data_IF_480186975828
#
_entry.id   IF_480186975828
#
_cell.length_a   1.000
_cell.length_b   1.000
_cell.length_c   1.000
_cell.angle_alpha   90.00
_cell.angle_beta   90.00
_cell.angle_gamma   90.00
#
_symmetry.space_group_name_H-M   'P 1'
#
loop_
_entity.id
_entity.type
_entity.pdbx_description
1 polymer ?
#
# COMPACT_ATOMS: atom_id res chain seq x y z
N UNK A 1 51.18 -13.13 36.86
CA UNK A 1 50.71 -11.82 37.32
C UNK A 1 50.26 -10.80 35.95
N UNK A 2 49.06 -10.70 35.19
CA UNK A 2 47.95 -10.44 36.21
C UNK A 2 46.99 -10.15 34.78
N UNK A 3 45.92 -10.20 34.81
CA UNK A 3 44.76 -10.60 34.79
C UNK A 3 44.59 -8.54 33.72
N UNK A 4 44.57 -8.14 32.49
CA UNK A 4 44.63 -7.36 32.02
C UNK A 4 44.00 -7.62 30.29
N UNK A 5 42.99 -8.62 30.34
CA UNK A 5 41.82 -7.70 29.76
C UNK A 5 41.28 -6.32 29.26
N UNK A 6 42.55 -5.87 28.40
CA UNK A 6 41.81 -4.19 28.08
C UNK A 6 40.62 -4.70 27.32
N UNK A 7 39.79 -4.13 28.54
CA UNK A 7 38.34 -3.57 28.03
C UNK A 7 37.75 -2.53 27.07
N UNK A 8 38.60 -3.08 25.98
CA UNK A 8 38.40 -2.05 24.64
C UNK A 8 37.16 -1.88 24.17
N UNK A 9 36.70 -0.47 25.48
CA UNK A 9 35.06 0.21 25.10
C UNK A 9 35.28 0.71 24.01
N UNK A 10 33.80 0.40 22.79
CA UNK A 10 33.26 0.29 21.76
C UNK A 10 33.15 2.01 21.28
N UNK A 11 32.49 2.40 22.87
CA UNK A 11 32.31 4.13 22.78
C UNK A 11 33.11 4.71 24.03
N UNK A 12 33.96 4.51 24.35
CA UNK A 12 34.63 5.25 25.59
C UNK A 12 36.24 5.36 24.66
N UNK A 13 35.96 6.62 23.96
CA UNK A 13 37.86 6.68 23.40
C UNK A 13 38.40 7.38 23.83
N UNK A 14 39.53 7.55 24.81
CA UNK A 14 40.90 8.30 24.97
C UNK A 14 41.01 9.22 23.71
N UNK A 15 41.10 10.80 24.15
CA UNK A 15 41.26 11.80 23.03
C UNK A 15 42.91 12.39 23.59
N UNK A 16 43.56 12.17 24.34
CA UNK A 16 44.80 12.37 24.86
C UNK A 16 45.10 11.44 25.50
N UNK A 17 46.61 10.84 25.35
CA UNK A 17 47.68 10.41 25.81
C UNK A 17 48.27 11.12 26.55
N UNK A 18 49.36 10.62 27.57
CA UNK A 18 49.93 11.23 28.26
C UNK A 18 51.84 10.16 28.48
N UNK A 19 52.73 10.86 27.87
CA UNK A 19 54.13 9.93 28.34
C UNK A 19 54.43 9.85 29.67
N UNK A 20 54.24 8.63 30.26
CA UNK A 20 54.98 8.43 31.71
C UNK A 20 56.02 7.72 31.58
N UNK A 21 57.37 7.85 32.44
CA UNK A 21 58.87 7.25 32.09
C UNK A 21 59.34 6.27 33.42
N UNK A 22 59.04 5.01 33.37
CA UNK A 22 59.36 4.14 33.68
C UNK A 22 60.36 3.37 33.66
N UNK A 23 61.73 3.68 34.48
CA UNK A 23 63.10 3.12 34.38
C UNK A 23 64.00 2.77 32.64
N UNK A 24 63.61 4.31 32.05
CA UNK A 24 64.18 5.08 31.15
C UNK A 24 63.00 4.86 29.61
N UNK A 25 62.40 4.13 29.63
CA UNK A 25 61.23 3.57 28.72
C UNK A 25 59.98 4.52 28.91
N UNK A 26 59.55 5.15 27.73
CA UNK A 26 58.24 5.83 27.41
C UNK A 26 57.18 5.43 27.60
N UNK A 27 56.02 4.86 28.50
CA UNK A 27 55.24 4.06 27.78
C UNK A 27 53.77 5.38 27.68
N UNK A 28 52.93 5.22 26.61
CA UNK A 28 51.77 6.24 26.85
C UNK A 28 50.33 5.42 27.19
N UNK A 29 49.93 6.25 27.98
CA UNK A 29 48.95 5.91 29.48
C UNK A 29 47.86 7.13 29.00
N UNK A 30 46.49 6.52 28.78
CA UNK A 30 45.66 7.54 28.86
C UNK A 30 45.10 8.13 29.52
N UNK A 31 45.05 9.63 29.14
CA UNK A 31 44.91 10.75 30.21
C UNK A 31 43.69 11.68 30.33
N UNK A 32 42.76 11.73 29.09
CA UNK A 32 41.93 12.05 28.92
C UNK A 32 40.14 11.35 28.10
N UNK A 33 39.57 11.14 28.51
CA UNK A 33 38.39 10.90 27.70
C UNK A 33 37.55 12.09 27.00
N UNK A 34 37.26 11.79 25.45
CA UNK A 34 36.62 12.61 24.46
C UNK A 34 35.77 12.90 25.12
N UNK A 35 35.26 13.98 24.85
CA UNK A 35 33.78 14.93 25.13
C UNK A 35 32.64 13.94 24.60
N UNK A 36 32.40 13.15 25.01
CA UNK A 36 30.89 12.57 24.63
C UNK A 36 29.73 12.72 25.80
N UNK A 37 28.58 12.74 25.28
CA UNK A 37 27.21 12.55 26.19
C UNK A 37 27.09 11.72 27.42
N UNK A 38 27.94 10.47 27.27
CA UNK A 38 28.36 9.90 28.66
C UNK A 38 29.71 9.62 28.83
N UNK A 39 30.85 10.50 29.25
CA UNK A 39 32.11 10.36 29.02
C UNK A 39 32.19 10.18 30.60
N UNK A 40 31.75 10.25 31.47
CA UNK A 40 31.99 10.58 32.83
C UNK A 40 30.82 9.30 33.69
N UNK A 41 30.01 8.54 33.34
CA UNK A 41 29.85 7.22 33.32
C UNK A 41 30.24 5.84 33.50
N UNK A 42 29.74 4.93 34.87
CA UNK A 42 30.83 3.80 34.68
C UNK A 42 29.74 2.81 34.26
N UNK A 43 29.22 3.14 33.32
CA UNK A 43 28.52 2.07 32.72
C UNK A 43 29.20 0.79 31.97
N UNK A 44 28.83 -0.43 31.35
CA UNK A 44 28.90 -1.14 30.58
C UNK A 44 28.38 -0.87 29.57
N UNK A 45 29.25 -1.06 28.46
CA UNK A 45 29.02 -0.09 26.74
C UNK A 45 27.78 -0.38 25.84
N UNK A 46 27.49 -2.13 26.38
CA UNK A 46 26.21 -2.66 26.10
C UNK A 46 25.08 -1.70 26.44
N UNK A 47 25.08 -1.28 27.50
CA UNK A 47 23.78 -0.42 28.56
C UNK A 47 23.52 0.58 27.59
N UNK A 48 25.08 1.61 27.13
CA UNK A 48 25.04 2.90 26.87
C UNK A 48 24.30 2.65 25.46
N UNK A 49 24.79 1.93 24.93
CA UNK A 49 24.56 1.44 23.45
C UNK A 49 23.07 1.24 23.45
N UNK A 50 22.69 0.39 24.52
CA UNK A 50 21.01 0.26 23.99
C UNK A 50 20.17 1.45 24.87
N UNK A 51 20.69 2.29 25.69
CA UNK A 51 19.97 4.04 25.92
C UNK A 51 20.22 4.92 24.66
N UNK A 52 21.32 4.76 24.10
CA UNK A 52 21.16 5.23 23.21
C UNK A 52 20.77 5.12 22.17
N UNK A 53 20.13 3.89 21.84
CA UNK A 53 19.78 3.28 20.30
C UNK A 53 17.59 3.70 20.86
N UNK A 54 17.65 3.54 21.94
CA UNK A 54 16.40 4.09 22.98
C UNK A 54 15.98 5.30 22.79
N UNK A 55 16.83 6.27 22.98
CA UNK A 55 16.41 7.67 22.76
C UNK A 55 16.27 7.73 21.44
N UNK A 56 17.31 7.35 20.53
CA UNK A 56 17.40 7.58 19.23
C UNK A 56 15.92 7.22 18.18
N UNK A 57 15.65 5.94 18.66
CA UNK A 57 14.17 5.56 18.56
C UNK A 57 13.09 6.62 18.77
N UNK A 58 13.10 7.13 20.03
CA UNK A 58 12.21 7.54 20.62
C UNK A 58 11.92 9.06 19.58
N UNK A 59 13.37 9.64 19.79
CA UNK A 59 13.57 11.04 18.68
C UNK A 59 12.66 10.70 17.27
N UNK A 60 13.79 9.93 16.89
CA UNK A 60 12.92 9.60 15.32
C UNK A 60 11.77 9.44 15.09
N UNK A 61 10.64 8.51 16.26
CA UNK A 61 9.45 8.46 16.35
C UNK A 61 8.99 9.53 16.39
N UNK A 62 8.96 10.64 17.46
CA UNK A 62 8.67 11.64 17.84
C UNK A 62 8.78 12.64 16.49
N UNK A 63 10.16 12.95 16.10
CA UNK A 63 10.22 13.76 14.66
C UNK A 63 9.41 13.14 13.31
N UNK A 64 9.32 11.88 13.28
CA UNK A 64 8.22 11.52 12.41
C UNK A 64 6.80 12.40 12.55
N UNK A 65 6.33 11.47 13.99
CA UNK A 65 4.99 12.28 14.34
C UNK A 65 4.43 13.56 14.16
N UNK A 66 5.37 14.39 14.46
CA UNK A 66 5.00 15.91 14.48
C UNK A 66 5.42 16.29 12.82
N UNK A 67 6.46 15.88 11.81
CA UNK A 67 6.21 16.03 10.85
C UNK A 67 4.71 15.48 10.03
N UNK A 68 4.71 14.69 10.55
CA UNK A 68 3.01 14.25 9.79
C UNK A 68 1.55 15.07 10.65
N UNK A 69 2.27 15.14 11.55
CA UNK A 69 1.02 16.10 12.53
C UNK A 69 0.41 17.69 11.94
N UNK A 70 2.38 18.50 11.30
CA UNK A 70 1.91 19.87 11.11
C UNK A 70 1.95 19.50 9.00
N UNK A 71 2.26 18.51 8.53
CA UNK A 71 1.86 18.14 7.49
C UNK A 71 0.42 17.88 6.84
N UNK A 72 -0.48 16.99 8.11
CA UNK A 72 -1.52 16.99 8.37
C UNK A 72 -2.65 18.23 8.10
N UNK A 73 -1.75 19.71 9.44
CA UNK A 73 -2.57 20.29 9.46
C UNK A 73 -2.60 21.47 8.43
N UNK A 74 -1.54 21.76 7.94
CA UNK A 74 -1.32 22.65 5.96
C UNK A 74 -2.42 21.71 5.36
N UNK A 75 -3.34 20.74 5.32
CA UNK A 75 -3.39 20.27 3.87
C UNK A 75 -5.23 20.55 4.63
N UNK A 76 -5.43 20.06 5.82
CA UNK A 76 -6.76 20.98 6.07
C UNK A 76 -7.55 21.61 5.81
N UNK A 77 -6.84 22.95 5.57
CA UNK A 77 -7.17 24.21 5.59
C UNK A 77 -7.31 25.09 3.60
N UNK A 78 -6.06 25.11 3.95
CA UNK A 78 -5.75 25.76 1.70
C UNK A 78 -5.95 24.17 0.98
N UNK A 79 -5.64 23.61 1.36
CA UNK A 79 -5.21 22.38 -0.41
C UNK A 79 -6.28 21.74 0.35
N UNK A 80 -7.59 21.37 0.82
CA UNK A 80 -8.82 20.96 0.85
C UNK A 80 -9.96 22.47 -0.19
N UNK A 81 -10.08 23.39 0.07
CA UNK A 81 -10.39 24.20 -0.41
C UNK A 81 -10.22 24.54 -1.98
N UNK A 82 -8.98 23.84 -2.60
CA UNK A 82 -8.34 24.40 -3.89
C UNK A 82 -9.41 22.86 -4.39
N UNK A 83 -9.01 21.80 -3.87
CA UNK A 83 -9.17 20.39 -3.89
C UNK A 83 -11.17 20.70 -4.08
N UNK A 84 -11.92 21.43 -3.67
CA UNK A 84 -12.99 21.73 -3.57
C UNK A 84 -13.27 22.52 -4.21
N UNK A 85 -12.78 23.33 -4.97
CA UNK A 85 -13.08 24.35 -5.94
C UNK A 85 -12.51 23.73 -7.33
N UNK A 86 -11.69 22.89 -7.42
CA UNK A 86 -11.72 21.94 -9.16
C UNK A 86 -12.70 20.83 -8.97
N UNK A 87 -12.77 19.84 -7.82
CA UNK A 87 -13.76 19.16 -8.24
C UNK A 87 -15.46 19.71 -8.39
N UNK A 88 -15.74 20.93 -7.96
CA UNK A 88 -16.66 21.77 -8.53
C UNK A 88 -16.54 22.52 -9.95
N UNK A 89 -15.48 22.50 -10.19
CA UNK A 89 -15.47 23.01 -11.38
C UNK A 89 -15.54 22.16 -12.29
N UNK A 90 -16.30 21.88 -13.27
CA UNK A 90 -16.70 21.21 -14.78
C UNK A 90 -16.64 22.59 -15.92
N UNK A 91 -15.77 22.04 -16.65
CA UNK A 91 -15.22 23.05 -17.69
C UNK A 91 -16.62 23.14 -18.47
N UNK A 92 -17.40 24.15 -19.23
CA UNK A 92 -18.85 24.28 -19.83
C UNK A 92 -17.88 23.82 -21.84
N UNK A 93 -18.97 22.72 -22.20
CA UNK A 93 -19.19 22.41 -23.68
C UNK A 93 -18.10 21.08 -23.92
N UNK A 94 -16.98 21.70 -25.14
CA UNK A 94 -16.56 20.87 -25.24
C UNK A 94 -15.49 20.27 -24.87
N UNK A 95 -15.16 21.15 -24.05
CA UNK A 95 -13.97 21.17 -22.87
C UNK A 95 -13.98 20.22 -21.57
N UNK A 96 -15.35 19.60 -21.62
CA UNK A 96 -15.98 18.34 -20.30
C UNK A 96 -15.05 17.62 -20.42
N UNK A 97 -14.47 17.16 -21.37
CA UNK A 97 -12.55 16.05 -21.12
C UNK A 97 -11.79 16.23 -20.76
N UNK A 98 -11.82 17.82 -20.53
CA UNK A 98 -10.44 18.33 -19.82
C UNK A 98 -9.87 18.05 -18.73
N UNK A 99 -11.57 18.32 -18.23
CA UNK A 99 -11.96 18.89 -16.29
C UNK A 99 -10.99 17.56 -15.39
N UNK A 100 -11.00 16.15 -16.02
CA UNK A 100 -10.09 15.00 -15.57
C UNK A 100 -8.93 15.16 -15.41
N UNK A 101 -7.83 15.64 -16.55
CA UNK A 101 -6.54 16.37 -16.49
C UNK A 101 -6.13 17.40 -15.53
N UNK A 102 -7.21 18.42 -15.95
CA UNK A 102 -7.14 19.56 -14.69
C UNK A 102 -6.59 18.45 -13.16
N UNK A 103 -7.73 17.81 -12.78
CA UNK A 103 -7.98 17.32 -11.54
C UNK A 103 -6.59 16.38 -11.38
N UNK A 104 -5.73 15.56 -12.75
CA UNK A 104 -4.44 14.85 -12.74
C UNK A 104 -3.68 15.78 -11.94
N UNK A 105 -3.45 17.45 -12.87
CA UNK A 105 -2.23 17.43 -12.35
C UNK A 105 -2.62 18.83 -11.55
N UNK A 106 -3.51 19.03 -10.77
CA UNK A 106 -3.49 19.52 -9.65
C UNK A 106 -3.54 18.51 -8.36
N UNK A 107 -3.61 17.13 -8.47
CA UNK A 107 -3.07 16.14 -8.02
C UNK A 107 -1.61 16.27 -7.66
N UNK A 108 -0.96 15.92 -8.61
CA UNK A 108 0.21 16.23 -9.10
C UNK A 108 0.81 17.20 -7.94
N UNK A 109 0.48 18.50 -8.41
CA UNK A 109 1.37 19.89 -7.89
C UNK A 109 1.24 19.69 -6.61
N UNK A 110 -0.04 19.43 -5.90
CA UNK A 110 -0.39 19.21 -4.72
C UNK A 110 0.28 17.96 -3.91
N UNK A 111 1.02 17.03 -5.12
CA UNK A 111 0.99 15.80 -4.38
C UNK A 111 2.84 16.40 -4.32
N UNK A 112 3.80 16.97 -4.91
CA UNK A 112 5.14 17.46 -5.24
C UNK A 112 5.34 19.05 -4.40
N UNK A 113 4.06 19.51 -3.60
CA UNK A 113 4.58 20.75 -2.45
C UNK A 113 4.09 19.83 -1.47
N UNK A 114 3.21 19.15 -0.95
CA UNK A 114 3.06 18.39 -0.10
C UNK A 114 4.21 17.52 0.75
N UNK A 115 4.53 17.06 -0.81
CA UNK A 115 5.71 15.61 0.11
C UNK A 115 5.31 14.51 0.05
N UNK A 116 4.28 14.52 0.10
CA UNK A 116 3.19 13.16 1.07
C UNK A 116 2.31 13.09 0.10
N UNK A 117 2.00 11.48 -0.27
CA UNK A 117 0.31 11.12 -0.76
C UNK A 117 -0.48 10.48 0.01
N UNK A 118 0.13 9.92 1.08
CA UNK A 118 -0.13 9.23 2.20
C UNK A 118 -1.73 10.76 2.94
N UNK A 119 -1.10 11.83 2.98
CA UNK A 119 -1.52 12.49 3.58
C UNK A 119 -3.06 13.52 2.35
N UNK A 120 -2.48 13.24 1.09
CA UNK A 120 -3.55 13.54 0.04
C UNK A 120 -4.57 12.25 0.04
N UNK A 121 -4.25 11.55 0.17
CA UNK A 121 -5.28 10.04 0.37
C UNK A 121 -5.72 10.57 1.22
N UNK A 122 -5.43 10.87 2.31
CA UNK A 122 -6.37 10.25 3.71
C UNK A 122 -7.27 11.90 3.93
N UNK A 123 -7.11 13.21 2.97
CA UNK A 123 -7.92 14.09 3.25
C UNK A 123 -9.40 13.74 2.29
N UNK A 124 -8.90 13.44 0.94
CA UNK A 124 -9.45 12.98 0.10
C UNK A 124 -10.94 11.78 0.24
N UNK A 125 -10.21 10.50 1.10
CA UNK A 125 -10.99 9.50 2.02
C UNK A 125 -12.08 9.80 2.54
N UNK A 126 -12.32 10.88 3.66
CA UNK A 126 -13.50 11.25 4.10
C UNK A 126 -14.37 11.84 3.47
N UNK A 127 -13.92 12.91 2.41
CA UNK A 127 -14.87 13.32 1.32
C UNK A 127 -15.81 12.75 0.41
N UNK A 128 -14.55 11.52 0.50
CA UNK A 128 -15.64 10.19 -0.64
C UNK A 128 -16.16 9.59 0.79
N UNK A 129 -16.41 9.15 1.88
CA UNK A 129 -17.11 8.76 2.57
C UNK A 129 -17.92 9.59 3.06
N UNK A 130 -17.92 10.60 2.86
CA UNK A 130 -19.10 11.69 2.89
C UNK A 130 -20.46 11.74 1.94
N UNK A 131 -19.82 11.22 0.94
CA UNK A 131 -20.49 11.29 -0.29
C UNK A 131 -20.36 13.13 -0.86
N UNK A 132 -19.43 13.60 -0.45
CA UNK A 132 -19.11 15.16 -0.89
C UNK A 132 -18.47 15.00 -2.37
N UNK A 133 -17.81 14.14 -2.68
CA UNK A 133 -16.87 14.06 -3.65
C UNK A 133 -17.07 12.56 -4.18
N UNK A 134 -17.26 12.25 -5.21
CA UNK A 134 -17.45 10.96 -6.28
C UNK A 134 -16.56 10.01 -6.09
N UNK A 135 -16.28 8.89 -6.33
CA UNK A 135 -14.82 7.57 -6.12
C UNK A 135 -14.54 8.37 -8.18
N UNK A 136 -15.23 8.88 -8.48
CA UNK A 136 -14.98 8.96 -10.46
C UNK A 136 -14.30 10.28 -10.53
N UNK A 137 -14.79 11.14 -9.68
CA UNK A 137 -13.93 12.56 -9.34
C UNK A 137 -12.54 12.46 -8.88
N UNK A 138 -12.60 11.76 -7.82
CA UNK A 138 -11.34 11.41 -6.97
C UNK A 138 -10.47 10.70 -7.94
N UNK A 139 -10.56 9.81 -8.52
CA UNK A 139 -9.67 8.72 -8.98
C UNK A 139 -8.61 9.74 -10.03
N UNK A 140 -8.99 10.68 -10.91
CA UNK A 140 -8.23 11.63 -11.54
C UNK A 140 -6.84 12.46 -10.63
N UNK A 141 -7.29 12.82 -9.20
CA UNK A 141 -6.51 12.80 -8.09
C UNK A 141 -5.53 12.30 -7.76
N UNK A 142 -6.05 10.79 -7.22
CA UNK A 142 -4.98 10.00 -7.08
C UNK A 142 -4.08 9.25 -7.77
N UNK A 143 -4.28 9.15 -9.02
CA UNK A 143 -3.55 9.22 -10.33
C UNK A 143 -2.11 10.42 -10.59
N UNK A 144 -3.10 11.41 -10.27
CA UNK A 144 -2.02 12.92 -10.64
C UNK A 144 -0.72 12.80 -9.09
N UNK A 145 -1.33 12.60 -7.97
CA UNK A 145 -0.61 12.16 -6.96
C UNK A 145 0.06 11.01 -7.09
N UNK A 146 0.06 9.71 -7.42
CA UNK A 146 1.55 8.62 -8.17
C UNK A 146 2.15 9.85 -9.12
N UNK A 147 1.71 10.75 -9.82
CA UNK A 147 3.08 11.07 -10.25
C UNK A 147 3.77 12.11 -9.72
N UNK A 148 2.94 13.17 -9.12
CA UNK A 148 3.53 13.78 -8.08
C UNK A 148 4.75 13.33 -7.32
N UNK A 149 4.68 11.86 -6.88
CA UNK A 149 5.42 11.30 -5.61
C UNK A 149 6.77 10.85 -6.29
N UNK A 150 6.45 10.45 -7.65
CA UNK A 150 7.83 10.44 -8.66
C UNK A 150 8.58 11.65 -8.29
N UNK A 151 8.79 12.66 -8.38
CA UNK A 151 9.40 14.02 -7.86
C UNK A 151 10.57 13.65 -6.91
N UNK A 152 9.99 13.06 -5.61
CA UNK A 152 10.37 12.56 -4.53
C UNK A 152 11.83 12.03 -4.82
N UNK A 153 11.59 10.72 -4.94
CA UNK A 153 12.53 10.27 -5.87
C UNK A 153 13.91 10.91 -6.90
N UNK A 154 13.19 11.96 -7.62
CA UNK A 154 14.45 12.73 -8.49
C UNK A 154 15.29 13.63 -7.28
N UNK A 155 14.43 14.40 -6.65
CA UNK A 155 14.91 14.83 -5.09
C UNK A 155 15.89 14.43 -4.55
N UNK A 156 15.58 13.45 -4.39
CA UNK A 156 16.04 12.57 -3.80
C UNK A 156 17.75 12.01 -4.07
N UNK A 157 17.63 11.61 -5.44
CA UNK A 157 18.49 10.99 -6.25
C UNK A 157 19.63 12.67 -6.50
N UNK A 158 19.01 13.71 -6.88
CA UNK A 158 19.62 15.07 -6.98
C UNK A 158 20.18 15.06 -5.49
N UNK A 159 20.42 14.54 -4.29
CA UNK A 159 21.29 14.85 -3.14
C UNK A 159 22.38 14.03 -3.29
N UNK A 160 22.86 13.36 -4.20
CA UNK A 160 23.84 11.98 -4.02
C UNK A 160 24.80 13.16 -3.98
N UNK A 161 25.97 12.92 -3.23
CA UNK A 161 27.20 12.90 -3.04
C UNK A 161 28.20 13.12 -4.26
N UNK A 162 28.27 11.74 -4.83
CA UNK A 162 29.23 11.26 -5.39
C UNK A 162 28.65 11.13 -6.75
N UNK A 163 29.10 11.05 -8.45
CA UNK A 163 28.75 11.31 -9.41
C UNK A 163 28.34 9.71 -9.86
N UNK A 164 28.89 8.88 -9.10
CA UNK A 164 28.49 7.30 -9.75
C UNK A 164 27.05 7.17 -8.93
N UNK A 165 27.04 7.28 -7.37
CA UNK A 165 25.08 7.13 -6.61
C UNK A 165 24.55 8.32 -7.55
N UNK A 166 24.95 9.28 -7.60
CA UNK A 166 23.68 10.49 -8.33
C UNK A 166 23.39 9.22 -9.92
N UNK A 167 24.31 9.27 -10.52
CA UNK A 167 23.54 8.28 -11.27
C UNK A 167 22.73 7.13 -11.79
N UNK A 168 23.44 5.99 -11.21
CA UNK A 168 22.38 5.29 -9.91
C UNK A 168 20.86 5.64 -9.45
N UNK A 169 21.00 6.81 -8.80
CA UNK A 169 20.13 6.76 -8.21
C UNK A 169 18.80 7.40 -9.16
N UNK A 170 19.69 8.72 -10.03
CA UNK A 170 18.66 9.28 -10.79
C UNK A 170 18.27 8.38 -11.85
N UNK A 171 18.51 7.42 -12.20
CA UNK A 171 18.37 6.27 -13.49
C UNK A 171 17.39 5.53 -12.64
N UNK A 172 17.29 5.03 -11.02
CA UNK A 172 15.97 4.60 -10.50
C UNK A 172 14.91 5.32 -10.23
N UNK A 173 15.04 6.35 -10.56
CA UNK A 173 14.03 7.78 -10.05
C UNK A 173 13.06 8.22 -11.72
N UNK A 174 14.14 7.83 -12.31
CA UNK A 174 13.85 8.13 -13.62
C UNK A 174 12.86 6.99 -13.96
N UNK A 175 13.37 5.77 -14.39
CA UNK A 175 12.53 4.77 -14.47
C UNK A 175 11.31 4.33 -13.53
N UNK A 176 11.45 5.34 -12.50
CA UNK A 176 9.92 5.17 -11.15
C UNK A 176 9.24 6.27 -12.05
N UNK A 177 9.08 7.36 -12.44
CA UNK A 177 8.64 8.33 -12.96
C UNK A 177 8.24 7.78 -14.75
N UNK A 178 9.08 7.51 -15.14
CA UNK A 178 8.43 6.58 -16.89
C UNK A 178 7.51 5.99 -16.79
N UNK A 179 8.01 5.11 -15.40
CA UNK A 179 6.64 3.93 -15.53
C UNK A 179 5.26 4.79 -15.06
N UNK A 180 5.01 5.32 -14.16
CA UNK A 180 4.11 6.32 -13.66
C UNK A 180 3.49 6.97 -14.62
N UNK A 181 4.29 7.22 -15.69
CA UNK A 181 3.99 8.21 -16.57
C UNK A 181 3.15 7.44 -17.60
N UNK A 182 3.98 6.65 -18.19
CA UNK A 182 3.53 5.60 -19.28
C UNK A 182 2.11 4.96 -18.82
N UNK A 183 2.57 4.29 -17.65
CA UNK A 183 0.99 3.79 -16.82
C UNK A 183 -0.42 4.60 -16.91
N UNK A 184 -0.05 5.70 -16.82
CA UNK A 184 -1.17 6.82 -16.94
C UNK A 184 -1.30 6.91 -18.40
N UNK A 185 -1.06 7.45 -19.59
CA UNK A 185 -0.88 7.30 -20.30
C UNK A 185 -1.83 5.89 -20.95
N UNK A 186 -1.51 4.79 -20.83
CA UNK A 186 -1.86 3.72 -21.00
C UNK A 186 -3.18 3.33 -20.89
N UNK A 187 -3.91 3.72 -19.42
CA UNK A 187 -5.23 3.22 -18.17
C UNK A 187 -5.80 4.21 -18.18
N UNK A 188 -5.53 5.89 -18.27
CA UNK A 188 -6.64 6.76 -18.21
C UNK A 188 -7.40 7.21 -19.48
N UNK A 189 -6.52 7.39 -20.36
CA UNK A 189 -7.26 7.89 -21.49
C UNK A 189 -8.70 7.48 -21.76
N UNK A 190 -8.46 6.04 -21.84
CA UNK A 190 -9.26 4.89 -22.59
C UNK A 190 -10.24 4.38 -21.32
N UNK A 191 -11.50 5.10 -21.70
CA UNK A 191 -12.74 4.91 -20.56
C UNK A 191 -12.65 3.31 -20.12
N UNK A 192 -12.43 2.24 -20.68
CA UNK A 192 -13.13 0.73 -20.98
C UNK A 192 -12.10 0.65 -19.86
N UNK A 193 -10.73 1.09 -19.88
CA UNK A 193 -9.57 0.57 -19.10
C UNK A 193 -9.60 1.47 -17.43
N UNK A 194 -10.48 1.95 -17.57
CA UNK A 194 -11.10 2.73 -15.81
C UNK A 194 -11.07 1.65 -14.80
N UNK A 195 -10.81 0.49 -15.15
CA UNK A 195 -11.79 -0.49 -14.34
C UNK A 195 -11.17 -0.55 -12.79
N UNK A 196 -10.57 0.02 -12.42
CA UNK A 196 -10.30 0.13 -11.04
C UNK A 196 -11.07 1.15 -10.06
N UNK A 197 -12.36 2.09 -10.89
CA UNK A 197 -13.18 2.74 -10.10
C UNK A 197 -14.65 1.14 -9.92
N UNK A 198 -14.85 0.57 -10.99
CA UNK A 198 -15.86 -0.26 -10.46
C UNK A 198 -15.18 -1.42 -8.87
N UNK A 199 -13.99 -1.88 -9.71
CA UNK A 199 -13.41 -2.36 -8.58
C UNK A 199 -13.19 -1.67 -7.33
N UNK A 200 -13.34 -0.95 -6.95
CA UNK A 200 -13.16 0.36 -5.55
C UNK A 200 -14.55 0.06 -5.06
N UNK A 201 -15.45 0.48 -5.87
CA UNK A 201 -17.03 0.29 -5.79
C UNK A 201 -16.60 -0.99 -4.88
N UNK A 202 -16.76 -1.99 -5.79
CA UNK A 202 -17.06 -3.57 -5.35
C UNK A 202 -16.99 -3.69 -4.23
N UNK A 203 -15.13 -3.41 -3.81
CA UNK A 203 -14.42 -4.00 -3.07
C UNK A 203 -15.09 -3.07 -1.58
N UNK A 204 -15.11 -2.19 -1.61
CA UNK A 204 -16.11 -1.10 -1.19
C UNK A 204 -17.49 -1.82 -0.57
N UNK A 205 -18.48 -2.03 -1.07
CA UNK A 205 -19.91 -3.04 -1.15
C UNK A 205 -19.41 -4.06 -0.60
N UNK A 206 -18.59 -5.10 -0.54
CA UNK A 206 -18.11 -6.29 0.07
C UNK A 206 -17.60 -6.15 1.36
N UNK A 207 -16.91 -5.19 2.00
CA UNK A 207 -15.96 -5.01 2.88
C UNK A 207 -17.27 -4.09 4.11
N UNK A 208 -18.28 -3.42 3.37
CA UNK A 208 -19.05 -2.73 4.15
C UNK A 208 -20.27 -3.74 4.46
N UNK A 209 -20.93 -4.97 3.54
CA UNK A 209 -21.41 -6.07 4.02
C UNK A 209 -20.78 -6.86 4.76
N UNK A 210 -19.51 -7.30 4.72
CA UNK A 210 -18.56 -8.43 5.71
C UNK A 210 -17.17 -7.71 6.42
N UNK A 211 -17.60 -6.87 7.49
CA UNK A 211 -16.52 -6.64 8.29
C UNK A 211 -14.98 -7.25 8.20
N UNK A 212 -15.40 -8.90 8.48
CA UNK A 212 -14.33 -9.76 8.58
C UNK A 212 -13.44 -9.31 7.22
N UNK A 213 -13.52 -9.09 6.32
CA UNK A 213 -13.21 -9.31 5.23
C UNK A 213 -12.49 -7.84 5.11
N UNK A 214 -12.49 -7.29 5.64
CA UNK A 214 -11.18 -5.85 5.66
C UNK A 214 -10.23 -6.40 6.27
N UNK A 215 -10.29 -7.33 7.45
CA UNK A 215 -9.29 -7.17 7.87
C UNK A 215 -8.76 -8.38 7.63
N UNK A 216 -8.94 -9.51 6.61
CA UNK A 216 -8.78 -10.82 5.81
C UNK A 216 -7.99 -9.86 4.42
N UNK A 217 -8.18 -8.99 4.25
CA UNK A 217 -7.92 -8.16 2.51
C UNK A 217 -6.49 -7.68 2.98
N UNK A 218 -6.59 -6.90 4.16
CA UNK A 218 -5.35 -6.36 5.02
C UNK A 218 -4.52 -7.11 5.28
N UNK A 219 -4.23 -8.31 5.81
CA UNK A 219 -3.52 -9.54 6.25
C UNK A 219 -3.40 -10.07 4.83
N UNK A 220 -3.85 -10.77 4.15
CA UNK A 220 -3.71 -11.34 2.47
C UNK A 220 -2.73 -10.15 1.79
N UNK A 221 -3.00 -8.81 2.15
CA UNK A 221 -2.22 -7.83 1.13
C UNK A 221 -1.11 -7.18 1.14
N UNK A 222 -1.25 -7.25 2.73
CA UNK A 222 0.26 -6.42 3.49
C UNK A 222 1.64 -7.78 3.76
N UNK A 223 0.56 -8.46 4.08
CA UNK A 223 1.55 -10.00 4.47
C UNK A 223 1.91 -11.38 4.04
N UNK A 224 0.92 -11.85 3.51
CA UNK A 224 0.20 -13.34 2.57
C UNK A 224 1.01 -13.10 1.48
N UNK A 225 0.57 -12.63 0.39
CA UNK A 225 0.88 -12.59 -0.59
C UNK A 225 2.32 -12.08 -0.64
N UNK A 226 2.41 -10.80 -0.14
CA UNK A 226 4.72 -10.69 -0.08
C UNK A 226 5.33 -11.65 0.13
N UNK A 227 4.92 -12.14 0.99
CA UNK A 227 5.79 -13.41 1.75
C UNK A 227 5.94 -14.95 1.13
N UNK A 228 4.53 -14.87 0.00
CA UNK A 228 4.52 -16.39 -0.99
C UNK A 228 5.40 -15.92 -1.93
N UNK A 229 5.18 -14.61 -2.29
CA UNK A 229 6.16 -13.81 -3.83
C UNK A 229 7.34 -14.07 -2.97
N UNK A 230 8.08 -13.18 -2.17
CA UNK A 230 9.40 -13.47 -1.92
C UNK A 230 9.88 -14.55 -1.70
N UNK A 231 9.29 -15.81 -0.85
CA UNK A 231 9.81 -17.16 -0.34
C UNK A 231 9.76 -17.88 -1.95
N UNK A 232 8.52 -17.41 -3.06
CA UNK A 232 9.11 -18.47 -3.95
C UNK A 232 9.90 -17.39 -4.87
N UNK A 233 10.65 -16.75 -4.80
CA UNK A 233 11.77 -15.71 -5.46
C UNK A 233 13.18 -16.24 -5.05
N UNK A 234 12.81 -16.87 -3.57
CA UNK A 234 14.04 -17.33 -2.76
C UNK A 234 14.62 -19.23 -3.39
N UNK A 235 13.52 -19.33 -3.70
CA UNK A 235 13.29 -20.92 -4.69
C UNK A 235 13.55 -20.60 -5.84
N UNK A 236 13.84 -19.72 -6.74
CA UNK A 236 14.58 -19.81 -8.07
C UNK A 236 13.81 -19.57 -9.16
N UNK A 237 13.77 -19.52 -10.13
CA UNK A 237 12.87 -18.69 -11.53
C UNK A 237 12.23 -20.00 -12.03
N UNK A 238 12.77 -21.15 -11.63
CA UNK A 238 11.98 -22.40 -12.23
C UNK A 238 10.30 -22.71 -11.41
N UNK A 239 10.85 -22.72 -10.24
CA UNK A 239 9.84 -22.44 -9.13
C UNK A 239 8.59 -21.89 -9.06
N UNK A 240 9.19 -20.46 -8.53
CA UNK A 240 8.37 -18.65 -9.23
C UNK A 240 7.92 -19.00 -10.60
N UNK A 241 8.00 -19.51 -11.60
CA UNK A 241 7.57 -19.47 -13.06
C UNK A 241 6.23 -20.68 -12.75
N UNK A 242 6.64 -21.90 -12.49
CA UNK A 242 5.76 -22.97 -12.22
C UNK A 242 5.09 -22.74 -11.26
N UNK A 243 4.65 -22.13 -10.09
CA UNK A 243 3.78 -22.27 -9.21
C UNK A 243 3.23 -20.67 -9.84
N UNK A 244 3.48 -19.32 -10.14
CA UNK A 244 3.00 -18.30 -10.38
C UNK A 244 1.90 -18.53 -11.95
N UNK A 245 2.53 -19.13 -13.09
CA UNK A 245 2.41 -19.37 -13.91
C UNK A 245 0.80 -19.89 -14.16
N UNK A 246 0.80 -20.70 -13.53
CA UNK A 246 -0.19 -21.50 -13.86
C UNK A 246 -1.76 -21.07 -13.48
N UNK A 247 -1.14 -20.28 -12.32
CA UNK A 247 -2.14 -18.87 -11.50
C UNK A 247 -2.70 -18.06 -11.86
N UNK A 248 -1.94 -16.78 -12.30
CA UNK A 248 -1.95 -16.24 -13.54
C UNK A 248 -2.84 -16.71 -14.73
N UNK A 249 -2.57 -17.70 -15.29
CA UNK A 249 -3.11 -18.03 -16.66
C UNK A 249 -4.95 -18.99 -15.96
N UNK A 250 -5.18 -19.20 -15.39
CA UNK A 250 -6.62 -19.57 -14.63
C UNK A 250 -6.86 -18.49 -14.31
N UNK A 251 -6.22 -17.36 -13.26
CA UNK A 251 -7.08 -15.65 -13.19
C UNK A 251 -7.37 -15.53 -14.46
N UNK A 252 -6.77 -15.21 -15.76
CA UNK A 252 -6.89 -14.62 -16.96
C UNK A 252 -8.11 -15.91 -17.80
N UNK A 253 -7.83 -16.70 -17.65
CA UNK A 253 -8.82 -17.58 -17.93
C UNK A 253 -10.25 -17.45 -17.27
N UNK A 254 -10.36 -16.94 -16.01
CA UNK A 254 -11.56 -16.78 -15.43
C UNK A 254 -12.24 -15.44 -15.93
N UNK A 255 -11.16 -14.56 -15.79
CA UNK A 255 -11.44 -13.22 -17.10
C UNK A 255 -11.87 -13.03 -18.00
N UNK A 256 -11.52 -13.75 -18.83
CA UNK A 256 -12.28 -13.94 -20.19
C UNK A 256 -13.43 -14.98 -20.43
N UNK A 257 -13.50 -15.87 -19.37
CA UNK A 257 -14.88 -16.37 -19.12
C UNK A 257 -15.95 -15.74 -18.90
N UNK A 258 -15.64 -14.92 -17.58
CA UNK A 258 -16.40 -13.66 -17.83
C UNK A 258 -16.98 -12.74 -18.27
N UNK A 259 -15.67 -12.48 -18.94
CA UNK A 259 -16.29 -11.27 -20.73
C UNK A 259 -16.95 -12.26 -21.65
N UNK A 260 -16.76 -13.52 -21.87
CA UNK A 260 -17.34 -13.89 -23.14
C UNK A 260 -18.83 -14.61 -22.65
N UNK A 261 -18.98 -14.75 -21.51
CA UNK A 261 -20.41 -14.61 -20.59
C UNK A 261 -21.50 -13.58 -21.00
N UNK A 262 -20.73 -12.14 -20.12
CA UNK A 262 -21.25 -11.22 -20.83
C UNK A 262 -21.54 -10.68 -21.92
N UNK A 263 -20.67 -10.92 -23.28
CA UNK A 263 -20.95 -10.50 -24.49
C UNK A 263 -21.11 -11.34 -25.32
N UNK A 264 -21.12 -12.70 -25.28
CA UNK A 264 -21.47 -13.61 -26.39
C UNK A 264 -21.58 -15.58 -25.58
N UNK A 265 -22.53 -15.76 -24.78
CA UNK A 265 -22.80 -16.07 -24.20
C UNK A 265 -22.94 -17.82 -24.89
N UNK A 266 -23.31 -17.58 -26.15
CA UNK A 266 -23.60 -19.00 -26.99
C UNK A 266 -22.46 -19.34 -27.52
N UNK A 267 -21.35 -18.88 -27.53
CA UNK A 267 -19.96 -19.47 -27.53
C UNK A 267 -19.27 -20.50 -26.33
N UNK A 268 -20.02 -20.49 -24.99
CA UNK A 268 -19.40 -21.34 -24.43
C UNK A 268 -19.90 -22.34 -23.99
N UNK A 269 -19.89 -23.49 -24.16
CA UNK A 269 -20.23 -24.81 -23.65
C UNK A 269 -21.36 -24.13 -22.19
N UNK A 270 -22.51 -25.49 -22.30
CA UNK A 270 -23.53 -25.23 -20.69
C UNK A 270 -22.87 -25.40 -19.43
N UNK A 271 -21.84 -25.47 -19.27
CA UNK A 271 -21.86 -25.46 -17.83
C UNK A 271 -20.82 -24.46 -17.53
N UNK A 272 -20.07 -23.92 -18.06
CA UNK A 272 -19.13 -22.43 -18.19
C UNK A 272 -20.20 -21.06 -18.78
N UNK A 273 -21.32 -21.44 -18.68
CA UNK A 273 -22.42 -20.23 -19.12
C UNK A 273 -22.30 -19.19 -17.67
N UNK A 274 -22.35 -20.42 -16.62
CA UNK A 274 -23.11 -20.13 -15.24
C UNK A 274 -22.39 -20.32 -13.99
N UNK A 275 -21.54 -19.61 -13.34
CA UNK A 275 -21.02 -20.44 -12.54
C UNK A 275 -21.50 -21.23 -11.15
N UNK A 276 -22.51 -21.84 -11.72
CA UNK A 276 -23.63 -22.76 -10.75
C UNK A 276 -23.56 -23.79 -10.10
N UNK A 277 -22.40 -24.66 -11.31
CA UNK A 277 -21.59 -25.64 -10.89
C UNK A 277 -20.76 -25.82 -10.07
N UNK A 278 -20.27 -24.61 -9.05
CA UNK A 278 -19.08 -24.61 -8.26
C UNK A 278 -20.17 -24.15 -7.22
N UNK A 279 -19.12 -25.03 -6.14
CA UNK A 279 -19.37 -25.22 -4.90
C UNK A 279 -19.79 -23.80 -4.08
N UNK A 280 -20.71 -23.43 -2.92
CA UNK A 280 -21.30 -22.42 -2.29
C UNK A 280 -19.41 -21.28 -1.55
N UNK A 281 -19.01 -22.33 -1.42
CA UNK A 281 -17.98 -21.36 -0.79
C UNK A 281 -17.07 -20.75 -1.38
N UNK A 282 -17.10 -20.97 -3.07
CA UNK A 282 -16.18 -20.51 -3.89
C UNK A 282 -17.23 -19.25 -4.76
N UNK A 283 -18.42 -19.27 -4.51
CA UNK A 283 -19.28 -18.60 -5.06
C UNK A 283 -19.89 -17.22 -4.40
N UNK A 284 -19.77 -17.71 -3.25
CA UNK A 284 -20.27 -16.82 -2.63
C UNK A 284 -19.51 -16.41 -0.79
N UNK A 285 -19.46 -15.30 -0.49
CA UNK A 285 -18.79 -14.87 1.02
C UNK A 285 -19.54 -15.23 2.09
N UNK A 286 -20.81 -15.42 2.06
CA UNK A 286 -22.22 -15.53 2.87
C UNK A 286 -22.29 -17.00 3.87
N UNK A 287 -21.36 -17.58 3.24
CA UNK A 287 -21.21 -19.13 3.82
C UNK A 287 -20.09 -19.07 4.65
N UNK A 288 -19.09 -18.10 4.58
CA UNK A 288 -17.77 -17.70 5.73
C UNK A 288 -18.45 -17.08 6.38
N UNK A 289 -19.13 -15.84 6.42
CA UNK A 289 -19.96 -14.70 7.46
C UNK A 289 -20.72 -15.60 8.17
N UNK A 290 -20.98 -16.83 7.54
CA UNK A 290 -22.02 -17.27 8.91
C UNK A 290 -20.64 -18.52 9.30
N UNK A 291 -20.44 -19.00 9.04
CA UNK A 291 -19.49 -19.86 9.91
C UNK A 291 -18.46 -18.93 10.84
N UNK A 292 -18.18 -17.75 10.88
CA UNK A 292 -17.00 -17.22 11.41
C UNK A 292 -18.16 -15.87 12.60
N UNK A 293 -19.74 -15.85 12.66
CA UNK A 293 -20.05 -15.52 13.16
C UNK A 293 -21.50 -16.26 13.99
N UNK A 294 -22.00 -16.96 12.90
CA UNK A 294 -23.32 -18.11 13.68
C UNK A 294 -22.51 -18.85 14.84
N UNK A 295 -22.75 -18.80 16.14
CA UNK A 295 -22.68 -19.98 17.04
C UNK A 295 -23.38 -21.56 16.51
N UNK A 296 -23.34 -21.67 15.60
CA UNK A 296 -24.16 -23.22 14.84
C UNK A 296 -23.63 -23.34 13.60
N UNK A 297 -22.14 -23.59 13.28
CA UNK A 297 -21.60 -24.13 11.84
C UNK A 297 -22.36 -25.42 11.98
N UNK A 298 -22.48 -25.93 12.83
CA UNK A 298 -22.54 -27.77 12.82
C UNK A 298 -23.97 -28.50 12.69
N UNK A 299 -24.78 -27.11 12.55
CA UNK A 299 -26.54 -27.87 12.63
C UNK A 299 -27.08 -27.56 11.16
N UNK A 300 -26.73 -27.24 10.20
CA UNK A 300 -27.02 -27.21 8.77
C UNK A 300 -26.70 -28.24 7.64
N UNK A 301 -25.94 -29.29 8.60
CA UNK A 301 -26.00 -30.14 7.55
C UNK A 301 -27.49 -30.88 6.91
N UNK A 302 -28.69 -30.76 7.77
CA UNK A 302 -29.87 -31.34 7.58
C UNK A 302 -31.07 -29.89 6.98
N UNK A 303 -30.71 -28.93 7.47
CA UNK A 303 -31.57 -27.77 6.67
C UNK A 303 -31.54 -27.75 5.14
N UNK A 304 -30.40 -27.55 4.35
CA UNK A 304 -30.33 -27.16 3.29
C UNK A 304 -30.98 -28.44 2.05
N UNK A 305 -31.04 -29.54 2.71
CA UNK A 305 -31.61 -30.76 2.08
C UNK A 305 -32.94 -30.75 1.98
N UNK A 306 -34.42 -29.62 2.85
CA UNK A 306 -35.26 -29.74 3.05
C UNK A 306 -35.65 -28.25 1.96
N UNK A 307 -34.71 -27.41 1.72
CA UNK A 307 -34.92 -25.87 0.79
C UNK A 307 -35.13 -26.44 -0.48
N UNK A 308 -34.32 -27.89 -1.05
CA UNK A 308 -33.76 -27.81 -2.07
C UNK A 308 -35.55 -28.17 -2.95
N UNK A 309 -36.35 -29.02 -2.19
CA UNK A 309 -37.48 -29.54 -2.48
C UNK A 309 -38.69 -28.47 -3.13
N UNK A 310 -38.75 -27.74 -2.32
CA UNK A 310 -39.88 -26.35 -2.32
C UNK A 310 -39.90 -25.20 -3.22
N UNK A 311 -38.88 -24.78 -3.55
CA UNK A 311 -38.27 -23.57 -4.53
C UNK A 311 -38.27 -23.91 -6.14
N UNK A 312 -38.76 -24.92 -6.41
CA UNK A 312 -38.77 -25.48 -7.91
C UNK A 312 -40.06 -25.32 -8.24
N UNK A 313 -41.09 -24.17 -7.63
CA UNK A 313 -42.78 -24.34 -8.14
C UNK A 313 -43.05 -22.39 -8.26
N UNK A 314 -41.81 -21.99 -7.72
CA UNK A 314 -42.03 -20.80 -7.53
C UNK A 314 -41.67 -19.09 -8.48
N UNK A 315 -40.21 -19.30 -8.50
CA UNK A 315 -39.41 -18.03 -8.42
C UNK A 315 -38.93 -17.87 -10.08
N UNK A 316 -39.61 -18.30 -11.07
CA UNK A 316 -39.20 -18.12 -12.47
C UNK A 316 -39.98 -16.75 -12.78
N UNK A 317 -40.04 -15.84 -12.59
CA UNK A 317 -40.63 -14.21 -12.18
C UNK A 317 -39.71 -13.41 -11.76
N UNK A 318 -39.21 -13.62 -11.04
CA UNK A 318 -38.94 -12.42 -9.89
C UNK A 318 -37.38 -11.49 -10.02
N UNK A 319 -36.43 -12.65 -10.99
CA UNK A 319 -34.85 -12.13 -10.98
C UNK A 319 -34.37 -11.39 -12.45
N UNK A 320 -35.40 -11.18 -12.92
CA UNK A 320 -35.46 -10.16 -14.58
C UNK A 320 -35.83 -9.16 -14.38
N UNK A 321 -36.54 -8.40 -12.98
CA UNK A 321 -36.90 -7.10 -12.83
C UNK A 321 -35.62 -6.11 -12.29
N UNK A 322 -34.27 -7.23 -11.68
CA UNK A 322 -33.76 -5.78 -10.78
C UNK A 322 -32.21 -5.07 -11.39
N UNK A 323 -32.44 -5.87 -12.73
CA UNK A 323 -31.16 -5.00 -13.69
C UNK A 323 -31.15 -4.49 -14.21
N UNK A 324 -33.03 -3.82 -14.46
CA UNK A 324 -33.16 -2.51 -15.51
C UNK A 324 -33.30 -1.35 -14.56
N UNK A 325 -33.38 -1.23 -13.55
CA UNK A 325 -33.89 0.42 -12.61
C UNK A 325 -31.95 0.53 -11.84
N UNK A 326 -31.03 0.12 -12.75
CA UNK A 326 -29.59 0.76 -12.30
C UNK A 326 -28.67 0.67 -13.11
N UNK A 327 -28.82 1.43 -14.37
CA UNK A 327 -28.31 1.44 -15.44
C UNK A 327 -26.61 2.74 -14.85
#
# INVERSE_FOLDING_TARGET
LGNASADISLLKRYCSFKNESDNGTFIQVPDKYCSFLFAKVQWADWLIGLVLLIISIICLCLCLFLLVKILQSLLKGTVKNIIFKVVNTDFPGMFKHLTPYLAILVGCILTILVQSSSIFTSTLTPLVGLGIITIERVYPFTIGSNIGTTITGIMAALTATSEKDLRNSLQIALCHTFFNIIGILIWFPIPFMRFPIPMAKKLGEITAKYRWFAVLYIVCSFFVIPLIVFGLSLAGWYVFGGVLGPIVLIIILIILINILQRYKPKFLPAPLRTWLWLPVPFRSLAFYDRCLFSKKCFQCKKKVHLMTNNENIHNNETYIGDIEESL
#
